data_IF_416303560121
#
_entry.id   IF_416303560121
#
_cell.length_a   1.000
_cell.length_b   1.000
_cell.length_c   1.000
_cell.angle_alpha   90.00
_cell.angle_beta   90.00
_cell.angle_gamma   90.00
#
_symmetry.space_group_name_H-M   'P 1'
#
loop_
_entity.id
_entity.type
_entity.pdbx_description
1 polymer ?
#
# COMPACT_ATOMS: atom_id res chain seq x y z
N UNK A 1 2.44 61.13 -46.73
CA UNK A 1 3.32 61.32 -47.52
C UNK A 1 3.98 60.21 -47.78
N UNK A 2 3.73 59.01 -48.70
CA UNK A 2 4.13 58.97 -49.82
C UNK A 2 5.47 58.44 -50.07
N UNK A 3 5.78 57.16 -50.15
CA UNK A 3 6.38 56.48 -51.39
C UNK A 3 7.10 55.02 -51.19
N UNK A 4 6.78 53.75 -51.95
CA UNK A 4 5.94 52.76 -52.62
C UNK A 4 7.83 52.71 -53.71
N UNK A 5 7.98 51.95 -54.28
CA UNK A 5 8.49 51.67 -55.33
C UNK A 5 9.21 50.05 -55.10
N UNK A 6 8.88 49.30 -55.24
CA UNK A 6 8.89 48.11 -56.47
C UNK A 6 10.06 47.56 -57.06
N UNK A 7 10.24 45.88 -57.07
CA UNK A 7 10.24 44.96 -58.24
C UNK A 7 11.67 44.71 -58.78
N UNK A 8 12.18 43.16 -58.74
CA UNK A 8 12.07 42.51 -59.69
C UNK A 8 12.42 41.19 -59.42
N UNK A 9 12.16 39.90 -59.82
CA UNK A 9 12.64 38.48 -60.33
C UNK A 9 13.78 38.85 -60.87
N UNK A 10 13.84 36.93 -60.47
CA UNK A 10 14.24 36.12 -62.11
C UNK A 10 15.16 34.65 -61.26
N UNK A 11 14.32 33.53 -61.73
CA UNK A 11 14.66 32.16 -61.57
C UNK A 11 15.97 31.78 -62.88
N UNK A 12 16.55 31.02 -62.66
CA UNK A 12 16.30 29.67 -62.90
C UNK A 12 17.25 28.30 -62.63
N UNK A 13 16.36 27.62 -62.46
CA UNK A 13 16.37 26.03 -62.51
C UNK A 13 18.38 25.52 -62.66
N UNK A 14 18.24 24.46 -62.06
CA UNK A 14 19.27 23.48 -62.25
C UNK A 14 18.79 22.07 -61.76
N UNK A 15 18.52 21.16 -62.41
CA UNK A 15 18.23 20.23 -62.14
C UNK A 15 19.77 19.07 -61.18
N UNK A 16 19.68 18.39 -60.55
CA UNK A 16 20.96 17.36 -60.51
C UNK A 16 20.27 16.31 -59.60
N UNK A 17 20.18 14.84 -60.15
CA UNK A 17 19.93 13.35 -59.58
C UNK A 17 19.55 12.87 -58.01
N UNK A 18 18.61 12.59 -57.77
CA UNK A 18 18.79 11.74 -56.70
C UNK A 18 19.62 10.27 -56.64
N UNK A 19 20.48 9.59 -55.92
CA UNK A 19 20.37 8.95 -55.29
C UNK A 19 19.84 7.93 -54.39
N UNK A 20 18.95 7.44 -54.42
CA UNK A 20 18.22 7.05 -53.36
C UNK A 20 19.10 5.57 -52.67
N UNK A 21 19.61 5.74 -51.14
CA UNK A 21 19.87 5.30 -50.52
C UNK A 21 18.72 4.22 -49.79
N UNK A 22 18.45 3.43 -49.85
CA UNK A 22 17.60 2.36 -49.27
C UNK A 22 18.15 2.14 -47.53
N UNK A 23 17.27 2.92 -46.35
CA UNK A 23 17.30 2.77 -45.22
C UNK A 23 17.00 1.41 -45.03
N UNK A 24 17.20 0.62 -44.01
CA UNK A 24 16.95 -0.43 -43.51
C UNK A 24 16.09 -0.28 -42.39
N UNK A 25 14.83 -0.49 -42.35
CA UNK A 25 14.08 -0.11 -41.06
C UNK A 25 14.19 -1.57 -40.64
N UNK A 26 14.93 -1.36 -39.05
CA UNK A 26 14.93 -2.77 -38.74
C UNK A 26 13.22 -2.37 -37.62
N UNK A 27 12.86 -3.47 -38.10
CA UNK A 27 11.37 -3.90 -37.27
C UNK A 27 11.57 -4.07 -36.13
N UNK A 28 11.75 -3.12 -34.57
CA UNK A 28 11.78 -3.56 -33.49
C UNK A 28 10.69 -5.05 -33.44
N UNK A 29 11.79 -5.93 -32.87
CA UNK A 29 10.78 -7.08 -32.36
C UNK A 29 9.77 -7.04 -31.06
N UNK A 30 8.35 -7.12 -31.53
CA UNK A 30 7.26 -7.39 -30.69
C UNK A 30 7.90 -8.43 -30.39
N UNK A 31 7.96 -8.22 -28.74
CA UNK A 31 8.05 -8.99 -27.81
C UNK A 31 6.59 -9.32 -27.63
N UNK A 32 5.66 -10.59 -28.32
CA UNK A 32 4.87 -11.19 -27.92
C UNK A 32 4.85 -12.19 -27.08
N UNK A 33 4.79 -11.34 -26.11
CA UNK A 33 4.60 -12.32 -24.73
C UNK A 33 3.20 -12.83 -24.50
N UNK A 34 2.88 -13.89 -24.58
CA UNK A 34 1.50 -14.36 -25.10
C UNK A 34 0.49 -13.84 -23.61
N UNK A 35 -0.58 -12.61 -24.04
CA UNK A 35 -1.06 -12.23 -22.80
C UNK A 35 -2.86 -13.25 -21.85
N UNK A 36 -2.04 -14.80 -22.54
CA UNK A 36 -2.63 -15.93 -21.69
C UNK A 36 -2.76 -16.36 -20.41
N UNK A 37 -1.68 -16.10 -20.29
CA UNK A 37 -0.79 -16.91 -18.82
C UNK A 37 -0.16 -15.99 -18.40
N UNK A 38 -1.10 -15.10 -17.46
CA UNK A 38 -1.22 -14.04 -16.09
C UNK A 38 -2.15 -14.73 -15.13
N UNK A 39 -1.30 -15.08 -14.35
CA UNK A 39 -2.10 -15.36 -13.02
C UNK A 39 -2.31 -14.60 -12.20
N UNK A 40 -3.35 -14.73 -11.34
CA UNK A 40 -3.63 -13.57 -10.43
C UNK A 40 -3.47 -14.36 -8.95
N UNK A 41 -2.53 -13.31 -7.97
CA UNK A 41 -2.63 -14.62 -7.03
C UNK A 41 -3.20 -13.18 -5.71
N UNK A 42 -3.24 -13.64 -4.47
CA UNK A 42 -4.02 -13.26 -3.54
C UNK A 42 -3.47 -13.85 -2.65
N UNK A 43 -2.71 -13.09 -1.84
CA UNK A 43 -1.77 -13.34 -0.25
C UNK A 43 -2.38 -12.96 0.49
N UNK A 44 -3.29 -14.30 1.41
CA UNK A 44 -4.09 -13.52 2.85
C UNK A 44 -3.65 -14.06 3.71
N UNK A 45 -3.02 -13.02 4.46
CA UNK A 45 -2.62 -12.89 5.99
C UNK A 45 -3.36 -13.12 7.42
N UNK A 46 -4.08 -13.96 8.20
CA UNK A 46 -4.69 -14.60 9.51
C UNK A 46 -3.88 -14.58 10.19
N UNK A 47 -5.01 -15.01 11.24
CA UNK A 47 -4.94 -15.22 12.63
C UNK A 47 -4.10 -16.33 13.17
N UNK A 48 -4.17 -17.62 11.93
CA UNK A 48 -3.86 -18.97 12.23
C UNK A 48 -2.98 -19.48 10.97
N UNK A 49 -1.99 -18.04 10.20
CA UNK A 49 -1.81 -18.59 8.89
C UNK A 49 -1.50 -18.17 8.04
N UNK A 50 -1.19 -17.95 7.02
CA UNK A 50 -1.34 -17.81 5.59
C UNK A 50 -1.87 -18.37 4.23
N UNK A 51 -2.66 -17.70 3.62
CA UNK A 51 -3.14 -18.54 2.68
C UNK A 51 -2.47 -18.22 1.07
N UNK A 52 -2.13 -18.71 -0.02
CA UNK A 52 -2.01 -18.74 -1.27
C UNK A 52 -3.01 -18.51 -2.17
N UNK A 53 -4.10 -18.06 -3.01
CA UNK A 53 -5.20 -17.45 -3.90
C UNK A 53 -4.41 -17.64 -4.98
N UNK A 54 -5.04 -18.13 -6.17
CA UNK A 54 -4.87 -18.41 -7.52
C UNK A 54 -5.99 -18.33 -8.41
N UNK A 55 -5.44 -17.70 -9.18
CA UNK A 55 -7.01 -17.54 -10.45
C UNK A 55 -6.13 -17.16 -11.82
N UNK A 56 -6.75 -17.65 -13.33
CA UNK A 56 -6.69 -17.30 -14.07
C UNK A 56 -6.82 -15.60 -14.21
N UNK A 57 -6.56 -14.46 -15.51
CA UNK A 57 -6.74 -13.41 -15.78
C UNK A 57 -7.64 -12.71 -15.53
N UNK A 58 -9.27 -14.23 -15.38
CA UNK A 58 -10.50 -14.01 -15.35
C UNK A 58 -10.81 -13.30 -13.70
N UNK A 59 -10.29 -14.36 -13.60
CA UNK A 59 -10.89 -13.88 -11.87
C UNK A 59 -11.91 -14.56 -11.12
N UNK A 60 -12.51 -15.41 -12.01
CA UNK A 60 -13.99 -15.95 -10.93
C UNK A 60 -13.71 -17.13 -10.18
N UNK A 61 -12.99 -17.85 -10.52
CA UNK A 61 -12.59 -19.12 -9.51
C UNK A 61 -11.08 -19.01 -8.48
N UNK A 62 -10.75 -19.07 -7.72
CA UNK A 62 -9.77 -19.47 -7.13
C UNK A 62 -9.65 -20.40 -6.38
N UNK A 63 -8.34 -20.78 -6.62
CA UNK A 63 -7.46 -22.39 -6.10
C UNK A 63 -7.05 -21.81 -4.76
N UNK A 64 -7.57 -22.36 -3.55
CA UNK A 64 -7.28 -21.95 -2.19
C UNK A 64 -6.06 -22.80 -1.77
N UNK A 65 -4.64 -22.33 -1.40
CA UNK A 65 -3.61 -23.05 -0.89
C UNK A 65 -3.12 -22.34 0.37
N UNK A 66 -3.11 -23.73 1.50
CA UNK A 66 -2.63 -23.38 2.95
C UNK A 66 -3.64 -23.98 3.87
N UNK A 67 -3.66 -23.81 4.78
CA UNK A 67 -2.58 -22.48 5.41
C UNK A 67 -1.27 -23.09 5.48
N UNK A 68 -0.21 -22.49 5.15
CA UNK A 68 0.95 -21.77 5.69
C UNK A 68 1.11 -21.30 6.74
N UNK A 69 2.15 -21.59 7.52
CA UNK A 69 2.39 -21.00 8.97
C UNK A 69 1.46 -21.48 9.73
N UNK A 70 0.43 -22.67 10.10
CA UNK A 70 -0.03 -22.98 10.89
C UNK A 70 0.05 -22.82 12.50
N UNK A 71 -0.92 -22.06 12.46
CA UNK A 71 -1.09 -21.64 13.78
C UNK A 71 -0.53 -19.87 14.35
N UNK A 72 0.62 -19.49 13.58
CA UNK A 72 1.20 -18.47 13.44
C UNK A 72 0.35 -16.87 12.83
N UNK A 73 0.22 -16.26 13.73
CA UNK A 73 -0.60 -14.49 13.21
C UNK A 73 0.54 -14.09 11.75
N UNK A 74 0.13 -14.01 10.88
CA UNK A 74 0.60 -12.99 9.79
C UNK A 74 -0.10 -11.49 9.18
N UNK A 75 1.04 -10.69 9.64
CA UNK A 75 0.23 -9.48 9.88
C UNK A 75 0.63 -8.65 8.49
N UNK A 76 2.02 -9.29 7.84
CA UNK A 76 2.41 -8.37 6.81
C UNK A 76 2.63 -9.40 5.45
N UNK A 77 2.51 -9.02 4.34
CA UNK A 77 2.87 -9.73 2.97
C UNK A 77 3.67 -9.10 2.00
N UNK A 78 4.09 -9.20 1.39
CA UNK A 78 4.62 -8.42 0.16
C UNK A 78 4.92 -9.48 -1.09
N UNK A 79 4.78 -9.23 -1.80
CA UNK A 79 5.11 -9.81 -3.45
C UNK A 79 5.08 -8.71 -4.20
N UNK A 80 6.97 -9.21 -4.50
CA UNK A 80 7.79 -7.79 -4.96
C UNK A 80 8.44 -8.76 -6.50
N UNK A 81 8.16 -8.08 -7.65
CA UNK A 81 8.37 -8.54 -8.89
C UNK A 81 9.72 -7.71 -9.94
N UNK A 82 10.16 -7.01 -8.77
CA UNK A 82 11.73 -5.69 -9.18
C UNK A 82 12.63 -6.33 -9.70
N UNK A 83 12.52 -7.49 -8.88
CA UNK A 83 13.96 -8.78 -9.50
C UNK A 83 14.16 -9.22 -10.35
N UNK A 84 14.94 -10.14 -11.09
CA UNK A 84 14.74 -10.99 -11.94
C UNK A 84 14.21 -12.34 -11.47
N UNK A 85 13.22 -12.73 -10.43
CA UNK A 85 12.62 -13.71 -9.80
C UNK A 85 11.79 -12.89 -8.55
N UNK A 86 10.76 -13.53 -8.84
CA UNK A 86 9.84 -12.94 -8.05
C UNK A 86 9.83 -13.44 -6.39
N UNK A 87 10.00 -12.01 -5.59
CA UNK A 87 10.41 -12.58 -3.99
C UNK A 87 9.07 -12.47 -3.33
N UNK A 88 8.54 -13.39 -2.02
CA UNK A 88 7.97 -12.84 -1.58
C UNK A 88 7.87 -13.23 -0.08
N UNK A 89 7.58 -12.01 0.66
CA UNK A 89 8.12 -11.98 2.06
C UNK A 89 6.11 -12.50 2.96
N UNK A 90 6.40 -13.05 3.96
CA UNK A 90 5.64 -13.03 5.17
C UNK A 90 6.12 -12.86 6.49
N UNK A 91 5.47 -12.01 7.28
CA UNK A 91 5.96 -11.78 8.64
C UNK A 91 4.54 -12.54 9.33
N UNK A 92 5.70 -13.55 9.91
CA UNK A 92 4.79 -14.98 10.87
C UNK A 92 5.09 -13.93 12.57
N UNK A 93 4.02 -14.15 13.32
CA UNK A 93 4.38 -14.24 14.83
C UNK A 93 3.77 -15.52 15.32
N UNK A 94 4.86 -16.53 16.44
CA UNK A 94 4.79 -17.11 16.38
C UNK A 94 4.63 -16.80 18.11
N UNK A 95 3.85 -17.73 18.95
CA UNK A 95 4.00 -17.38 20.26
C UNK A 95 4.94 -18.18 21.37
N UNK A 96 5.57 -19.19 20.36
CA UNK A 96 7.01 -19.59 21.23
C UNK A 96 8.28 -18.92 20.22
N UNK A 97 8.14 -18.08 19.20
CA UNK A 97 9.24 -17.88 18.43
C UNK A 97 9.29 -16.45 17.98
N UNK A 98 8.42 -15.32 18.34
CA UNK A 98 8.08 -14.66 18.44
C UNK A 98 8.13 -13.84 16.65
N UNK A 99 8.41 -12.96 16.18
CA UNK A 99 8.08 -12.33 15.06
C UNK A 99 9.44 -12.97 14.19
N UNK A 100 9.13 -13.39 12.92
CA UNK A 100 9.72 -13.86 12.01
C UNK A 100 9.62 -13.15 10.58
N UNK A 101 10.59 -12.95 9.64
CA UNK A 101 10.15 -13.27 8.25
C UNK A 101 10.46 -14.18 8.01
N UNK A 102 9.52 -14.83 6.67
CA UNK A 102 9.72 -16.53 5.63
C UNK A 102 9.62 -15.65 4.32
N UNK A 103 10.06 -16.22 3.55
CA UNK A 103 11.09 -15.90 2.22
C UNK A 103 10.52 -17.22 1.32
N UNK A 104 9.70 -16.67 0.26
CA UNK A 104 9.24 -17.36 -1.18
C UNK A 104 9.75 -17.10 -2.30
N UNK A 105 10.53 -17.80 -3.37
CA UNK A 105 11.01 -17.37 -4.62
C UNK A 105 10.00 -17.97 -5.84
N UNK A 106 9.02 -18.43 -5.19
CA UNK A 106 7.91 -18.86 -6.22
C UNK A 106 6.52 -18.98 -6.27
N UNK A 107 6.29 -17.87 -5.72
CA UNK A 107 4.90 -16.80 -5.69
C UNK A 107 4.38 -17.52 -4.45
N UNK A 108 4.77 -18.37 -3.39
CA UNK A 108 4.31 -18.45 -2.07
C UNK A 108 4.19 -20.06 -2.45
N UNK A 109 4.43 -20.76 -3.33
CA UNK A 109 4.02 -22.39 -3.44
C UNK A 109 5.29 -23.03 -1.94
N UNK A 110 6.42 -22.29 -2.17
CA UNK A 110 7.23 -23.26 -1.07
C UNK A 110 7.76 -21.81 -0.35
N UNK A 111 7.91 -21.85 1.14
CA UNK A 111 8.76 -20.85 1.98
C UNK A 111 9.56 -21.24 2.77
N UNK A 112 10.59 -20.18 3.53
CA UNK A 112 11.33 -20.98 3.94
C UNK A 112 11.41 -21.43 5.52
N UNK A 113 12.28 -21.73 5.69
CA UNK A 113 12.39 -22.58 7.39
C UNK A 113 12.32 -21.39 8.27
N UNK A 114 11.45 -21.73 9.84
CA UNK A 114 12.33 -20.69 10.58
C UNK A 114 13.64 -20.46 10.65
N UNK A 115 13.98 -19.30 10.47
CA UNK A 115 15.33 -18.59 10.89
C UNK A 115 15.51 -18.31 12.26
N UNK A 116 16.99 -17.82 12.73
CA UNK A 116 16.78 -16.21 13.64
C UNK A 116 15.85 -15.28 12.83
N UNK A 117 15.75 -14.86 14.47
CA UNK A 117 15.48 -13.07 13.94
C UNK A 117 16.30 -12.35 13.22
N UNK A 118 15.99 -12.36 11.98
CA UNK A 118 17.05 -11.05 11.00
C UNK A 118 16.47 -9.58 11.02
N UNK A 119 15.08 -9.27 11.68
CA UNK A 119 14.48 -8.27 11.84
C UNK A 119 14.55 -8.18 13.78
N UNK A 120 15.52 -7.28 14.02
CA UNK A 120 15.70 -7.16 15.99
C UNK A 120 16.79 -5.51 16.14
N UNK A 121 15.66 -5.44 16.92
CA UNK A 121 16.78 -4.40 18.01
C UNK A 121 17.70 -4.43 18.20
N UNK A 122 18.88 -3.27 18.38
CA UNK A 122 20.38 -3.51 18.87
C UNK A 122 19.93 -4.40 20.64
N UNK A 123 21.09 -4.78 21.10
CA UNK A 123 21.27 -5.57 22.19
C UNK A 123 20.82 -4.91 23.60
N UNK A 124 21.87 -3.70 23.15
CA UNK A 124 22.15 -2.35 24.41
C UNK A 124 20.62 -1.62 24.03
N UNK A 125 19.39 -1.68 23.29
CA UNK A 125 18.83 -0.64 23.25
C UNK A 125 17.40 -0.78 24.21
N UNK A 126 17.60 -2.43 25.05
CA UNK A 126 16.51 -2.54 25.89
C UNK A 126 15.02 -2.66 25.29
N UNK A 127 14.69 -3.16 23.89
CA UNK A 127 13.81 -2.94 23.45
C UNK A 127 13.51 -4.57 22.93
N UNK A 128 12.45 -4.86 22.59
CA UNK A 128 12.08 -6.43 21.78
C UNK A 128 10.96 -6.58 21.08
N UNK A 129 11.51 -7.07 19.93
CA UNK A 129 10.76 -6.61 18.91
C UNK A 129 9.68 -8.12 18.96
N UNK A 130 7.64 -6.99 19.25
CA UNK A 130 6.72 -7.27 19.67
C UNK A 130 5.73 -7.93 17.80
N UNK A 131 6.40 -7.29 16.95
CA UNK A 131 5.26 -7.30 16.01
C UNK A 131 6.28 -6.62 14.68
N UNK A 132 6.13 -7.39 13.17
CA UNK A 132 6.41 -6.87 12.16
C UNK A 132 5.02 -6.82 11.29
N UNK A 133 4.93 -4.94 10.94
CA UNK A 133 3.36 -4.34 10.79
C UNK A 133 3.17 -3.96 9.21
N UNK A 134 4.72 -4.02 9.04
CA UNK A 134 4.56 -3.44 6.71
C UNK A 134 6.05 -4.03 6.90
N UNK A 135 5.84 -4.68 5.46
CA UNK A 135 6.97 -4.76 5.12
C UNK A 135 7.02 -4.34 3.48
N UNK A 136 7.47 -3.46 3.29
CA UNK A 136 7.63 -2.34 1.25
C UNK A 136 8.88 -2.85 0.86
N UNK A 137 8.48 -2.64 -0.73
CA UNK A 137 9.57 -2.54 -1.62
C UNK A 137 10.14 -1.22 -1.25
N UNK A 138 11.77 -0.77 -1.97
CA UNK A 138 12.15 0.13 -2.36
C UNK A 138 11.75 0.37 -3.55
N UNK A 139 12.82 1.54 -4.07
CA UNK A 139 12.41 1.77 -5.31
C UNK A 139 12.77 0.52 -6.50
N UNK A 140 12.05 1.38 -7.92
CA UNK A 140 12.30 0.09 -8.78
C UNK A 140 13.71 -0.09 -9.38
N UNK A 141 14.31 0.84 -9.01
CA UNK A 141 15.48 0.64 -9.65
C UNK A 141 16.66 0.23 -8.53
N UNK A 142 15.95 -0.16 -7.26
CA UNK A 142 16.72 -1.01 -5.86
C UNK A 142 16.11 -1.84 -5.86
N UNK A 143 16.17 -3.32 -6.64
CA UNK A 143 15.16 -4.48 -6.89
C UNK A 143 16.10 -5.21 -5.17
N UNK A 144 16.94 -4.93 -4.53
CA UNK A 144 17.34 -5.59 -3.07
C UNK A 144 17.38 -4.66 -2.32
N UNK A 145 16.50 -3.66 -2.18
CA UNK A 145 16.00 -2.92 -0.61
C UNK A 145 14.75 -2.76 -0.52
N UNK A 146 14.49 -2.90 0.85
CA UNK A 146 13.15 -3.11 1.65
C UNK A 146 13.40 -2.84 2.91
N UNK A 147 11.83 -2.42 3.44
CA UNK A 147 11.78 -1.53 4.53
C UNK A 147 10.63 -2.90 5.41
N UNK A 148 11.14 -2.62 6.43
CA UNK A 148 10.06 -3.29 7.59
C UNK A 148 9.52 -1.80 8.71
N UNK A 149 8.26 -1.88 9.00
CA UNK A 149 7.46 -1.48 10.17
C UNK A 149 7.19 -2.23 11.08
N UNK A 150 7.79 -1.62 12.01
CA UNK A 150 7.62 -2.63 13.74
C UNK A 150 6.61 -1.92 14.40
N UNK A 151 6.40 -2.69 16.02
CA UNK A 151 6.41 -2.49 16.86
C UNK A 151 7.07 -3.03 17.92
N UNK A 152 7.60 -2.33 18.99
CA UNK A 152 7.36 -0.75 19.39
C UNK A 152 7.78 0.34 18.02
N UNK A 153 7.41 1.03 17.64
CA UNK A 153 7.98 1.87 16.15
C UNK A 153 8.67 1.87 15.78
N UNK A 154 9.77 1.25 14.81
CA UNK A 154 10.82 1.53 14.18
C UNK A 154 10.79 1.34 12.99
N UNK A 155 12.03 2.04 12.18
CA UNK A 155 12.23 1.61 10.72
C UNK A 155 12.76 0.12 10.69
N UNK A 156 13.08 -0.26 9.54
CA UNK A 156 14.70 -1.34 9.41
C UNK A 156 14.52 -1.63 7.89
N UNK A 157 15.61 -1.47 7.73
CA UNK A 157 15.98 -1.64 6.22
C UNK A 157 16.80 -2.68 5.77
N UNK A 158 16.45 -2.92 4.88
CA UNK A 158 17.64 -4.31 4.04
C UNK A 158 17.96 -3.62 2.92
N UNK A 159 19.57 -4.20 2.51
CA UNK A 159 20.36 -3.51 1.26
C UNK A 159 20.62 -4.81 0.45
N UNK A 160 20.17 -5.95 0.95
CA UNK A 160 20.87 -7.37 0.36
C UNK A 160 19.58 -8.21 0.37
N UNK A 161 18.48 -7.95 -0.10
CA UNK A 161 17.40 -8.91 -0.63
C UNK A 161 16.44 -8.96 0.65
N UNK A 162 16.48 -8.87 1.90
CA UNK A 162 15.91 -9.07 3.13
C UNK A 162 16.61 -10.12 3.92
N UNK A 163 17.87 -10.38 3.52
CA UNK A 163 18.82 -11.52 4.04
C UNK A 163 19.39 -10.91 5.28
N UNK A 164 19.46 -9.17 5.60
CA UNK A 164 19.91 -8.61 6.92
C UNK A 164 18.76 -7.28 6.58
N UNK A 165 18.77 -6.57 8.42
CA UNK A 165 17.98 -5.51 8.50
C UNK A 165 18.27 -4.89 9.52
N UNK A 166 19.17 -3.45 9.23
CA UNK A 166 19.56 -2.44 10.30
C UNK A 166 18.53 -1.56 10.56
N UNK A 167 18.51 -1.37 11.98
CA UNK A 167 17.27 -0.26 12.25
C UNK A 167 17.66 1.31 11.82
N UNK A 168 16.82 1.94 11.15
CA UNK A 168 17.00 3.22 10.76
C UNK A 168 17.35 4.57 12.43
N UNK A 169 18.73 4.59 12.43
CA UNK A 169 19.27 5.31 13.18
C UNK A 169 18.17 6.75 13.69
N UNK A 170 18.28 7.66 12.29
CA UNK A 170 17.43 8.49 12.21
C UNK A 170 15.95 9.35 13.06
N UNK A 171 15.65 7.91 12.69
CA UNK A 171 14.07 7.63 13.66
C UNK A 171 14.12 7.15 14.83
N UNK A 172 15.12 6.27 15.34
CA UNK A 172 15.17 5.48 16.20
C UNK A 172 15.84 6.21 17.61
N UNK A 173 16.42 7.27 16.92
CA UNK A 173 17.24 8.53 17.96
C UNK A 173 16.51 9.69 17.69
N UNK A 174 14.96 10.01 16.97
CA UNK A 174 14.21 10.73 17.19
C UNK A 174 13.84 11.64 18.47
N UNK A 175 13.88 12.70 18.54
CA UNK A 175 13.69 13.72 20.11
C UNK A 175 11.79 13.22 20.63
N UNK A 176 11.11 13.11 19.69
CA UNK A 176 9.93 12.76 19.88
C UNK A 176 9.70 11.16 19.99
N UNK A 177 10.84 10.40 19.60
CA UNK A 177 10.76 9.27 20.02
C UNK A 177 10.20 8.85 21.33
N UNK A 178 10.56 9.51 22.78
CA UNK A 178 10.40 9.41 24.26
C UNK A 178 8.85 9.71 24.46
N UNK A 179 8.91 10.58 23.44
CA UNK A 179 7.17 11.34 23.96
C UNK A 179 6.12 10.61 23.16
N UNK A 180 6.54 9.26 22.38
CA UNK A 180 4.86 8.82 21.74
C UNK A 180 4.34 7.42 23.11
N UNK A 181 3.52 7.45 22.78
CA UNK A 181 2.74 6.81 23.55
C UNK A 181 2.10 5.35 22.97
N UNK A 182 1.79 4.31 23.69
CA UNK A 182 1.19 3.80 23.11
C UNK A 182 -0.64 3.86 22.64
N UNK A 183 -1.27 3.76 22.02
CA UNK A 183 -2.50 3.13 21.86
C UNK A 183 -3.30 2.32 22.62
N UNK A 184 -4.68 2.21 22.38
CA UNK A 184 -5.35 0.69 22.34
C UNK A 184 -4.91 -0.23 21.52
N UNK A 185 -4.10 0.07 20.07
CA UNK A 185 -3.45 -0.73 19.28
C UNK A 185 -2.26 -1.10 19.33
N UNK A 186 -1.53 -0.52 20.48
CA UNK A 186 -0.22 -0.61 20.22
C UNK A 186 0.47 0.91 19.85
N UNK A 187 1.78 1.06 19.82
CA UNK A 187 2.86 2.04 18.83
C UNK A 187 3.25 1.47 17.85
N UNK A 188 2.65 1.01 16.73
CA UNK A 188 3.01 0.56 15.71
C UNK A 188 3.43 1.26 14.63
N UNK A 189 4.75 0.68 13.81
CA UNK A 189 4.54 1.47 12.35
C UNK A 189 4.48 0.39 11.26
N UNK A 190 3.32 1.22 10.57
CA UNK A 190 2.49 0.22 9.46
C UNK A 190 2.34 1.00 7.94
N UNK A 191 3.05 2.18 7.87
CA UNK A 191 2.96 1.93 6.75
C UNK A 191 4.30 3.40 6.58
N UNK A 192 4.95 2.70 5.07
CA UNK A 192 6.10 3.28 4.56
C UNK A 192 5.78 3.53 3.44
N UNK A 193 5.87 5.09 2.64
CA UNK A 193 6.37 5.60 1.32
C UNK A 193 7.38 6.14 0.85
N UNK A 194 7.86 5.16 -0.29
CA UNK A 194 8.79 5.65 -1.11
C UNK A 194 8.77 6.61 -2.24
N UNK A 195 9.47 8.04 -1.92
CA UNK A 195 9.15 8.61 -3.29
C UNK A 195 9.74 8.06 -4.57
N UNK A 196 9.32 7.27 -5.82
CA UNK A 196 9.50 7.09 -6.84
C UNK A 196 11.21 7.29 -7.78
N UNK A 197 10.58 9.16 -7.33
CA UNK A 197 11.05 9.88 -8.40
C UNK A 197 12.43 10.71 -7.20
N UNK A 198 12.44 11.02 -6.22
CA UNK A 198 13.55 11.26 -4.96
C UNK A 198 14.19 10.35 -4.12
N UNK A 199 15.78 9.76 -4.58
CA UNK A 199 16.15 9.05 -3.51
C UNK A 199 16.13 9.50 -2.28
N UNK A 200 15.59 10.74 -1.65
CA UNK A 200 15.99 11.02 -0.30
C UNK A 200 14.71 11.30 0.86
N UNK A 201 13.75 11.18 -0.36
CA UNK A 201 12.44 11.13 0.03
C UNK A 201 11.72 10.14 0.77
N UNK A 202 11.46 9.79 1.85
CA UNK A 202 10.46 8.99 2.61
C UNK A 202 9.66 9.25 3.26
N UNK A 203 8.30 9.01 3.50
CA UNK A 203 7.45 9.47 4.77
C UNK A 203 6.98 7.65 5.04
N UNK A 204 6.39 7.89 6.40
CA UNK A 204 6.25 6.95 7.34
C UNK A 204 5.11 7.31 8.29
N UNK A 205 4.31 6.89 8.99
CA UNK A 205 3.33 6.72 9.47
C UNK A 205 2.94 5.50 10.40
N UNK A 206 2.65 6.28 11.68
CA UNK A 206 2.30 5.37 13.30
C UNK A 206 1.27 5.84 13.73
N UNK A 207 0.68 4.45 14.14
CA UNK A 207 -0.28 4.72 15.35
C UNK A 207 -0.04 5.57 16.29
N UNK A 208 -0.33 6.24 16.96
CA UNK A 208 -0.37 7.30 18.19
C UNK A 208 0.82 8.35 17.91
N UNK A 209 1.90 7.71 16.56
CA UNK A 209 2.72 8.78 16.22
C UNK A 209 2.45 9.93 15.27
N UNK A 210 1.44 9.43 14.78
CA UNK A 210 1.43 10.69 13.23
C UNK A 210 2.55 10.00 12.18
N UNK A 211 2.45 10.91 11.61
CA UNK A 211 3.53 11.38 10.19
C UNK A 211 4.23 11.48 10.17
N UNK A 212 5.53 11.25 9.48
CA UNK A 212 6.52 11.76 10.31
C UNK A 212 7.16 11.61 7.95
N UNK A 213 8.19 12.54 7.98
CA UNK A 213 9.07 12.92 6.38
C UNK A 213 10.51 12.62 6.49
N UNK A 214 11.39 12.36 5.85
CA UNK A 214 12.45 11.90 5.81
C UNK A 214 12.73 12.96 4.74
N UNK A 215 13.96 13.95 3.90
CA UNK A 215 14.34 14.48 2.63
C UNK A 215 15.81 14.08 2.08
N UNK A 216 16.33 13.18 3.34
CA UNK A 216 17.80 12.57 3.48
C UNK A 216 18.24 11.59 3.82
N UNK A 217 17.05 11.10 3.00
CA UNK A 217 17.56 9.05 2.71
C UNK A 217 17.10 9.00 4.09
N UNK A 218 16.48 8.95 5.56
CA UNK A 218 15.88 8.13 6.51
C UNK A 218 17.24 8.81 7.38
N UNK A 219 18.11 9.69 7.48
CA UNK A 219 19.25 10.55 8.36
C UNK A 219 18.46 11.55 9.31
N UNK A 220 17.15 12.07 8.81
CA UNK A 220 16.91 12.71 9.70
C UNK A 220 15.03 12.78 9.48
N UNK A 221 13.88 12.91 10.17
CA UNK A 221 12.74 12.88 9.94
C UNK A 221 11.86 14.29 10.38
N UNK A 222 11.26 14.45 10.45
CA UNK A 222 10.23 15.58 10.54
C UNK A 222 8.48 15.73 10.70
N UNK A 223 8.03 15.77 11.42
CA UNK A 223 6.98 15.60 11.66
C UNK A 223 5.81 16.29 10.68
N UNK A 224 4.88 15.44 10.14
CA UNK A 224 3.89 16.01 8.91
C UNK A 224 2.62 15.99 9.55
N UNK A 225 1.64 16.53 9.94
CA UNK A 225 0.49 16.31 10.57
C UNK A 225 -0.10 18.14 10.76
N UNK A 226 0.32 18.46 9.84
CA UNK A 226 -0.34 19.53 10.16
C UNK A 226 -1.93 19.66 9.01
N UNK A 227 -3.21 19.93 10.01
CA UNK A 227 -4.58 19.86 9.11
C UNK A 227 -5.22 18.67 10.16
N UNK A 228 -4.37 17.68 10.42
CA UNK A 228 -4.53 16.06 10.91
C UNK A 228 -5.11 16.24 12.28
N UNK A 229 -6.76 15.99 12.59
CA UNK A 229 -7.22 16.24 13.97
C UNK A 229 -7.03 15.61 14.83
N UNK A 230 -6.53 15.20 16.26
CA UNK A 230 -6.57 15.16 17.49
C UNK A 230 -7.86 14.87 18.53
N UNK A 231 -9.10 14.29 18.23
CA UNK A 231 -9.72 14.49 18.42
C UNK A 231 -10.28 14.85 20.10
N UNK A 232 -9.35 13.85 20.43
CA UNK A 232 -9.34 13.37 21.95
C UNK A 232 -8.70 14.63 22.83
N UNK A 233 -7.62 15.42 22.34
CA UNK A 233 -7.24 16.64 22.88
C UNK A 233 -8.24 17.44 22.94
N UNK A 234 -8.12 18.83 24.08
CA UNK A 234 -8.77 19.83 24.22
C UNK A 234 -8.96 20.84 22.83
N UNK A 235 -9.78 21.31 22.57
CA UNK A 235 -10.14 22.51 21.45
C UNK A 235 -8.88 23.15 20.90
N UNK A 236 -8.04 23.78 21.84
CA UNK A 236 -7.10 24.55 21.65
C UNK A 236 -5.99 23.82 21.42
N UNK A 237 -5.70 22.16 21.40
CA UNK A 237 -4.71 21.28 21.59
C UNK A 237 -5.31 20.42 20.44
N UNK A 238 -6.35 20.78 19.50
CA UNK A 238 -6.59 19.31 18.34
C UNK A 238 -5.68 19.02 17.19
N UNK A 239 -4.99 20.20 16.86
CA UNK A 239 -3.55 19.89 15.81
C UNK A 239 -2.08 20.04 16.39
N UNK A 240 -1.94 19.21 17.20
CA UNK A 240 -0.60 18.43 17.82
C UNK A 240 0.51 18.81 16.63
N UNK A 241 1.72 18.45 16.80
CA UNK A 241 2.90 18.08 15.95
C UNK A 241 2.92 16.86 15.60
N UNK A 242 2.86 16.32 16.66
CA UNK A 242 2.62 14.73 16.94
C UNK A 242 1.92 14.19 18.00
N UNK A 243 1.62 12.65 17.42
CA UNK A 243 0.93 12.10 18.60
C UNK A 243 -0.58 11.76 17.66
N UNK A 244 -0.76 12.39 16.33
CA UNK A 244 -1.94 11.74 15.50
C UNK A 244 -2.21 10.07 15.69
N UNK A 245 -3.34 9.62 15.69
CA UNK A 245 -3.61 8.20 15.68
C UNK A 245 -3.76 7.46 14.63
N UNK A 246 -2.86 7.79 13.51
CA UNK A 246 -2.80 7.18 11.44
C UNK A 246 -3.27 6.13 11.60
N UNK A 247 -4.12 5.68 11.00
CA UNK A 247 -4.56 4.05 10.49
C UNK A 247 -3.54 3.83 9.10
N UNK A 248 -3.67 4.56 8.19
CA UNK A 248 -3.48 4.42 6.78
C UNK A 248 -2.82 5.02 5.96
N UNK A 249 -1.78 5.49 5.63
CA UNK A 249 -1.38 6.18 4.31
C UNK A 249 -1.29 5.22 2.90
N UNK A 250 -2.22 6.45 2.25
CA UNK A 250 -1.56 5.90 0.63
C UNK A 250 -1.52 6.52 -0.55
N UNK A 251 -0.42 6.06 -1.49
CA UNK A 251 -0.30 7.09 -2.32
C UNK A 251 0.00 6.27 -3.68
N UNK A 252 -0.26 7.00 -4.95
CA UNK A 252 -0.05 6.74 -6.29
C UNK A 252 1.11 6.82 -7.15
N UNK A 253 1.99 5.95 -7.55
CA UNK A 253 3.13 6.23 -8.02
C UNK A 253 3.40 7.35 -9.61
N UNK A 254 2.24 7.85 -10.16
CA UNK A 254 2.07 8.90 -11.10
C UNK A 254 1.77 10.09 -10.19
N UNK A 255 1.73 10.16 -8.88
CA UNK A 255 1.28 11.37 -8.51
C UNK A 255 1.84 11.61 -7.13
N UNK A 256 3.31 11.66 -6.83
CA UNK A 256 3.83 10.79 -6.15
C UNK A 256 3.52 12.27 -4.59
N UNK A 257 3.26 12.88 -4.74
CA UNK A 257 3.10 14.65 -3.46
C UNK A 257 1.53 14.54 -3.42
N UNK A 258 0.54 13.62 -4.09
CA UNK A 258 -1.12 13.29 -3.44
C UNK A 258 -1.06 11.79 -2.58
N UNK A 259 -1.09 12.37 -1.45
CA UNK A 259 -1.43 11.49 -0.52
C UNK A 259 -2.77 11.23 0.10
N UNK A 260 -2.92 10.13 0.71
CA UNK A 260 -4.49 10.48 1.02
C UNK A 260 -4.23 8.99 2.47
N UNK A 261 -4.99 9.84 3.59
CA UNK A 261 -4.62 9.19 4.79
C UNK A 261 -6.08 8.98 6.21
N UNK A 262 -6.16 8.17 6.32
CA UNK A 262 -7.20 7.57 7.10
C UNK A 262 -6.66 8.18 8.41
N UNK A 263 -6.89 8.50 9.82
CA UNK A 263 -6.96 8.74 10.90
C UNK A 263 -7.75 7.93 11.70
N UNK A 264 -7.92 8.11 12.58
CA UNK A 264 -9.19 7.76 14.22
C UNK A 264 -9.92 8.71 13.86
N UNK A 265 -9.86 9.61 13.93
CA UNK A 265 -10.88 11.00 13.07
C UNK A 265 -10.60 11.75 11.92
N UNK A 266 -11.19 11.31 11.06
CA UNK A 266 -11.42 12.14 9.81
C UNK A 266 -9.93 11.25 8.74
N UNK A 267 -10.88 11.47 7.53
CA UNK A 267 -10.31 11.04 6.37
C UNK A 267 -9.54 12.72 5.81
N UNK A 268 -8.31 12.16 5.51
CA UNK A 268 -7.53 13.49 5.03
C UNK A 268 -6.69 13.31 3.38
N UNK A 269 -6.46 14.45 2.76
CA UNK A 269 -5.46 14.20 1.42
C UNK A 269 -4.77 15.52 1.81
N UNK A 270 -3.60 14.93 1.47
CA UNK A 270 -2.06 16.01 1.08
C UNK A 270 -1.62 16.09 -0.53
N UNK A 271 -1.89 17.42 -1.15
CA UNK A 271 -1.21 17.43 -2.34
C UNK A 271 -0.07 17.74 -2.43
N UNK A 272 0.65 17.59 -1.09
CA UNK A 272 2.25 18.82 -0.75
C UNK A 272 3.40 17.76 0.14
N UNK A 273 3.21 16.35 -0.29
CA UNK A 273 3.67 15.62 0.62
C UNK A 273 3.42 15.56 2.06
N UNK A 274 2.38 15.98 2.63
CA UNK A 274 2.23 16.05 3.80
C UNK A 274 2.46 17.44 4.55
N UNK A 275 3.11 18.20 3.92
CA UNK A 275 2.94 19.67 4.39
C UNK A 275 1.77 19.93 5.12
N UNK A 276 0.28 19.72 4.05
CA UNK A 276 -0.89 20.37 4.78
C UNK A 276 -1.82 19.29 4.47
N UNK A 277 -2.37 18.82 5.42
CA UNK A 277 -3.79 18.06 5.09
C UNK A 277 -5.44 18.89 5.42
N UNK A 278 -6.02 18.37 4.03
CA UNK A 278 -7.47 18.68 4.04
C UNK A 278 -8.30 17.68 4.55
N UNK A 279 -9.28 18.03 4.86
CA UNK A 279 -10.41 16.74 5.55
C UNK A 279 -11.34 16.42 4.18
N UNK A 280 -11.49 15.14 3.95
CA UNK A 280 -12.40 14.78 2.50
C UNK A 280 -13.55 13.48 3.40
N UNK A 281 -13.89 13.99 4.33
CA UNK A 281 -14.83 12.55 5.09
C UNK A 281 -16.22 13.27 4.70
N UNK A 282 -16.54 14.03 4.16
CA UNK A 282 -17.56 14.72 3.40
C UNK A 282 -18.71 13.67 2.78
N UNK A 283 -19.80 12.73 3.25
CA UNK A 283 -20.06 12.04 2.53
C UNK A 283 -20.33 10.52 2.67
N UNK A 284 -19.20 9.97 3.77
CA UNK A 284 -19.46 8.68 4.38
C UNK A 284 -20.09 9.04 5.78
N UNK A 285 -20.53 7.50 5.90
CA UNK A 285 -21.33 7.48 7.22
C UNK A 285 -20.94 7.54 8.56
N UNK A 286 -19.38 7.16 8.28
CA UNK A 286 -18.38 7.65 9.68
C UNK A 286 -16.80 8.02 9.02
N UNK A 287 -16.21 8.57 9.57
CA UNK A 287 -15.05 8.80 9.46
C UNK A 287 -13.46 8.02 10.04
N UNK A 288 -14.43 7.07 10.24
CA UNK A 288 -13.43 6.16 11.28
C UNK A 288 -13.70 5.05 10.68
N UNK A 289 -12.15 4.47 10.18
CA UNK A 289 -12.20 3.57 9.54
C UNK A 289 -10.19 2.56 9.72
N UNK A 290 -10.37 1.83 9.45
CA UNK A 290 -8.78 1.13 9.47
C UNK A 290 -8.34 1.01 7.78
N UNK A 291 -8.91 0.51 6.62
CA UNK A 291 -8.93 -0.17 5.15
C UNK A 291 -8.76 1.26 4.51
N UNK A 292 -7.46 1.80 3.48
CA UNK A 292 -7.91 2.19 2.68
C UNK A 292 -6.38 1.86 1.06
N UNK A 293 -7.23 2.15 0.22
CA UNK A 293 -6.24 1.12 -0.99
C UNK A 293 -6.97 2.17 -2.04
N UNK A 294 -5.60 2.82 -2.69
CA UNK A 294 -5.65 3.64 -3.89
C UNK A 294 -5.88 2.45 -5.36
N UNK A 295 -6.74 2.62 -6.53
CA UNK A 295 -6.69 2.18 -7.24
C UNK A 295 -5.14 2.07 -8.08
N UNK A 296 -4.98 1.45 -8.84
CA UNK A 296 -3.46 1.25 -9.90
C UNK A 296 -3.26 1.76 -11.10
N UNK A 297 -4.39 2.23 -11.15
CA UNK A 297 -4.31 2.92 -12.38
C UNK A 297 -4.77 4.75 -12.55
N UNK A 298 -5.35 5.14 -11.34
CA UNK A 298 -5.91 6.14 -11.05
C UNK A 298 -5.42 6.99 -9.97
N UNK A 299 -4.51 8.70 -10.20
CA UNK A 299 -4.24 8.80 -8.53
C UNK A 299 -5.49 9.07 -7.89
N UNK A 300 -6.28 9.48 -8.19
CA UNK A 300 -7.75 10.52 -7.60
C UNK A 300 -8.42 9.69 -7.31
N UNK A 301 -8.87 7.76 -7.45
CA UNK A 301 -9.56 7.36 -7.14
C UNK A 301 -8.80 6.24 -5.53
N UNK A 302 -9.37 6.07 -4.99
CA UNK A 302 -9.74 5.91 -3.40
C UNK A 302 -10.55 4.67 -3.06
N UNK A 303 -10.26 3.53 -2.56
CA UNK A 303 -11.39 3.01 -1.71
C UNK A 303 -11.46 3.12 -0.03
N UNK A 304 -12.39 2.78 0.56
CA UNK A 304 -12.07 2.68 1.98
C UNK A 304 -13.39 1.66 2.55
N UNK A 305 -13.16 1.11 3.63
CA UNK A 305 -14.12 0.41 4.20
C UNK A 305 -14.37 0.83 5.56
N UNK A 306 -15.53 2.18 5.87
CA UNK A 306 -15.84 2.82 7.26
C UNK A 306 -16.72 1.97 8.00
N UNK A 307 -16.09 2.12 9.29
CA UNK A 307 -17.13 1.60 10.53
C UNK A 307 -17.04 2.34 11.25
N UNK A 308 -18.13 2.02 12.53
CA UNK A 308 -19.35 2.95 13.57
C UNK A 308 -18.25 3.78 13.87
N UNK A 309 -16.95 3.28 15.01
CA UNK A 309 -16.45 4.11 16.17
C UNK A 309 -15.28 2.84 16.16
N UNK A 310 -14.21 3.55 17.50
CA UNK A 310 -13.52 2.92 18.12
C UNK A 310 -13.80 2.01 18.96
N UNK A 311 -14.95 1.82 19.83
CA UNK A 311 -15.51 1.72 20.85
C UNK A 311 -16.61 0.20 20.38
N UNK A 312 -16.95 0.67 19.03
CA UNK A 312 -17.93 -0.08 17.80
C UNK A 312 -17.76 -0.50 16.93
N UNK A 313 -16.57 -1.59 16.84
CA UNK A 313 -15.56 -1.46 15.47
C UNK A 313 -16.20 -2.86 14.30
N UNK A 314 -17.82 -2.27 13.56
CA UNK A 314 -18.52 -2.62 13.50
C UNK A 314 -18.86 -1.54 12.08
N UNK A 315 -19.20 -2.76 10.73
CA UNK A 315 -19.91 -1.83 10.05
C UNK A 315 -21.03 -0.90 10.14
N UNK A 316 -21.20 0.35 9.69
CA UNK A 316 -22.59 1.67 10.02
C UNK A 316 -23.53 0.73 9.63
N UNK A 317 -24.59 1.07 10.41
CA UNK A 317 -26.22 0.45 10.17
C UNK A 317 -26.07 -1.32 9.71
N UNK A 318 -25.03 -1.96 9.90
CA UNK A 318 -24.93 -3.39 10.15
C UNK A 318 -25.01 -3.78 8.43
N UNK A 319 -24.36 -2.71 8.01
CA UNK A 319 -24.15 -3.14 6.30
C UNK A 319 -23.12 -2.74 5.86
N UNK A 320 -22.04 -3.91 5.28
CA UNK A 320 -21.39 -3.84 4.54
C UNK A 320 -21.23 -3.17 3.06
N UNK A 321 -19.83 -1.82 3.27
CA UNK A 321 -20.24 -1.07 2.11
C UNK A 321 -18.70 -0.87 2.02
N UNK A 322 -18.27 -0.69 0.63
CA UNK A 322 -17.36 -0.20 0.41
C UNK A 322 -17.20 1.63 -0.66
N UNK A 323 -16.92 2.04 0.17
CA UNK A 323 -17.14 3.70 -0.71
C UNK A 323 -15.68 4.05 -1.48
N UNK A 324 -15.95 4.18 -2.40
CA UNK A 324 -14.92 4.76 -3.45
C UNK A 324 -15.37 6.41 -3.95
N UNK A 325 -14.15 7.04 -3.81
CA UNK A 325 -14.13 8.57 -4.58
C UNK A 325 -13.26 8.58 -5.70
N UNK A 326 -13.66 8.93 -6.74
CA UNK A 326 -12.99 9.45 -8.40
C UNK A 326 -12.52 9.80 -8.18
N UNK A 327 -12.48 11.06 -7.27
CA UNK A 327 -12.43 12.60 -7.55
C UNK A 327 -11.71 13.17 -6.54
N UNK A 328 -10.75 12.50 -5.94
CA UNK A 328 -9.34 12.91 -4.75
C UNK A 328 -10.32 12.87 -3.67
N UNK A 329 -11.29 12.46 -3.20
CA UNK A 329 -12.75 12.73 -2.13
C UNK A 329 -13.12 13.65 -2.19
N UNK A 330 -13.63 14.84 -3.68
CA UNK A 330 -14.13 16.02 -3.49
C UNK A 330 -15.95 15.38 -3.23
N UNK A 331 -16.24 13.66 -3.39
CA UNK A 331 -17.43 12.43 -3.29
C UNK A 331 -17.20 11.53 -2.86
N UNK A 332 -18.11 10.91 -2.82
CA UNK A 332 -17.67 9.23 -2.11
C UNK A 332 -19.15 8.66 -2.19
N UNK A 333 -19.09 7.79 -3.03
CA UNK A 333 -19.83 6.91 -3.73
C UNK A 333 -20.08 5.01 -2.67
N UNK A 334 -21.07 4.67 -2.33
CA UNK A 334 -21.05 3.54 -1.40
C UNK A 334 -21.28 2.25 -3.10
N UNK A 335 -20.62 1.31 -2.66
CA UNK A 335 -20.38 0.12 -3.61
C UNK A 335 -20.71 -1.02 -2.39
N UNK A 336 -22.36 -1.28 -3.48
CA UNK A 336 -22.70 -2.74 -2.58
C UNK A 336 -23.09 -3.87 -2.67
N UNK A 337 -23.12 -4.21 -4.36
CA UNK A 337 -23.62 -4.83 -5.00
C UNK A 337 -23.25 -6.23 -5.19
N UNK A 338 -24.23 -6.87 -4.30
CA UNK A 338 -23.30 -8.29 -3.87
C UNK A 338 -22.45 -8.44 -2.31
N UNK A 339 -22.76 -7.67 -1.32
CA UNK A 339 -22.33 -7.50 -0.43
C UNK A 339 -23.75 -7.37 0.67
N UNK A 340 -23.60 -7.85 1.46
CA UNK A 340 -24.47 -7.78 2.91
C UNK A 340 -25.34 -6.62 3.28
N UNK A 341 -26.34 -6.50 2.92
CA UNK A 341 -26.67 -5.35 3.34
C UNK A 341 -28.15 -4.97 4.84
N UNK A 342 -27.82 -6.00 5.53
CA UNK A 342 -28.43 -6.23 6.60
C UNK A 342 -27.72 -7.52 7.82
N UNK A 343 -27.46 -6.67 8.68
CA UNK A 343 -26.79 -8.00 9.70
C UNK A 343 -25.45 -8.10 9.76
N UNK A 344 -24.74 -7.03 9.02
CA UNK A 344 -23.44 -7.45 8.57
C UNK A 344 -22.47 -6.68 9.90
N UNK A 345 -21.97 -6.94 11.06
CA UNK A 345 -21.36 -6.26 11.68
C UNK A 345 -19.95 -6.87 11.60
N UNK A 346 -19.13 -6.56 10.11
CA UNK A 346 -17.72 -6.42 9.73
C UNK A 346 -16.52 -5.80 10.27
N UNK A 347 -15.61 -5.87 10.15
CA UNK A 347 -14.15 -5.49 10.64
C UNK A 347 -13.43 -5.47 9.77
N UNK A 348 -12.80 -4.55 8.76
CA UNK A 348 -11.50 -4.66 7.46
C UNK A 348 -10.87 -3.92 8.17
N UNK A 349 -9.27 -4.82 8.31
CA UNK A 349 -8.11 -4.15 8.83
C UNK A 349 -7.37 -3.67 7.85
N UNK A 350 -6.45 -2.28 8.38
CA UNK A 350 -5.89 -1.45 7.49
C UNK A 350 -4.88 -2.47 6.70
N UNK A 351 -4.46 -3.21 6.13
CA UNK A 351 -3.97 -4.17 5.33
C UNK A 351 -4.45 -5.28 4.85
N UNK A 352 -5.61 -5.62 5.34
CA UNK A 352 -6.86 -5.99 4.69
C UNK A 352 -7.68 -6.04 3.52
N UNK A 353 -7.24 -4.62 2.80
CA UNK A 353 -7.82 -4.30 1.51
C UNK A 353 -6.90 -3.83 0.76
N UNK A 354 -7.09 -4.54 -0.58
CA UNK A 354 -5.90 -4.82 -2.09
C UNK A 354 -6.68 -4.13 -3.38
N UNK A 355 -5.83 -4.01 -3.96
CA UNK A 355 -5.78 -3.85 -5.34
C UNK A 355 -4.98 -4.33 -6.35
N UNK A 356 -5.37 -5.37 -7.77
CA UNK A 356 -4.28 -5.94 -8.43
C UNK A 356 -4.54 -4.87 -9.40
N UNK A 357 -3.40 -5.14 -10.69
CA UNK A 357 -3.19 -4.17 -11.49
C UNK A 357 -3.67 -4.46 -12.91
N UNK A 358 -4.72 -5.63 -12.84
CA UNK A 358 -5.55 -5.98 -13.68
C UNK A 358 -5.73 -4.68 -14.89
N UNK A 359 -6.31 -4.62 -16.13
CA UNK A 359 -7.68 -3.92 -16.63
C UNK A 359 -8.65 -4.51 -16.78
N UNK A 360 -9.37 -3.96 -16.01
CA UNK A 360 -10.46 -3.32 -14.93
C UNK A 360 -9.50 -4.07 -13.69
N UNK A 361 -9.54 -3.04 -13.21
CA UNK A 361 -8.89 -3.55 -11.60
C UNK A 361 -9.41 -3.98 -10.55
N UNK A 362 -9.24 -5.22 -10.07
CA UNK A 362 -9.72 -6.34 -9.20
C UNK A 362 -9.65 -5.45 -7.65
N UNK A 363 -10.49 -5.09 -6.71
CA UNK A 363 -10.33 -5.11 -5.35
C UNK A 363 -10.84 -6.17 -4.82
N UNK A 364 -9.78 -6.33 -3.89
CA UNK A 364 -10.19 -7.58 -2.42
C UNK A 364 -10.25 -7.01 -1.31
N UNK A 365 -10.97 -7.62 -0.13
CA UNK A 365 -10.99 -7.27 1.11
C UNK A 365 -11.42 -8.71 1.75
N UNK A 366 -10.63 -8.68 3.05
CA UNK A 366 -10.74 -9.68 3.73
C UNK A 366 -11.96 -9.20 5.32
N UNK A 367 -11.72 -9.80 6.01
CA UNK A 367 -12.72 -9.33 6.99
C UNK A 367 -12.14 -10.02 8.54
N UNK A 368 -12.53 -9.44 9.93
CA UNK A 368 -11.65 -10.15 10.77
C UNK A 368 -13.14 -11.32 11.29
N UNK A 369 -14.13 -11.96 10.96
CA UNK A 369 -15.10 -13.08 10.58
C UNK A 369 -14.42 -14.05 9.91
N UNK A 370 -13.26 -13.58 8.74
CA UNK A 370 -12.86 -14.83 7.81
C UNK A 370 -13.54 -14.81 6.39
N UNK A 371 -13.69 -13.79 6.36
CA UNK A 371 -14.96 -13.84 4.95
C UNK A 371 -13.50 -12.65 3.97
N UNK A 372 -13.16 -13.44 2.48
CA UNK A 372 -12.89 -12.80 1.54
C UNK A 372 -13.92 -12.23 0.62
N UNK A 373 -13.89 -11.24 0.50
CA UNK A 373 -14.30 -10.65 -1.06
C UNK A 373 -13.38 -10.02 -1.87
N UNK A 374 -14.08 -10.31 -3.55
CA UNK A 374 -13.33 -9.60 -4.86
C UNK A 374 -14.72 -9.30 -5.78
N UNK A 375 -13.89 -7.84 -6.05
CA UNK A 375 -15.02 -7.23 -7.63
C UNK A 375 -13.72 -7.42 -8.14
N UNK A 376 -14.10 -7.50 -9.49
CA UNK A 376 -13.53 -7.94 -10.98
C UNK A 376 -13.44 -6.66 -11.92
N UNK A 377 -14.48 -5.56 -11.45
CA UNK A 377 -14.76 -4.23 -12.36
C UNK A 377 -15.23 -3.16 -11.09
N UNK A 378 -13.82 -2.77 -10.51
CA UNK A 378 -13.47 -1.86 -9.45
C UNK A 378 -14.62 -1.29 -8.74
N UNK A 379 -15.06 -2.78 -8.16
CA UNK A 379 -15.88 -2.51 -7.18
C UNK A 379 -17.72 -2.64 -7.59
N UNK A 380 -17.76 -2.13 -8.76
CA UNK A 380 -19.23 -2.05 -9.41
C UNK A 380 -20.05 -3.58 -8.83
N UNK A 381 -18.96 -4.77 -9.06
CA UNK A 381 -20.52 -6.04 -7.79
C UNK A 381 -19.12 -6.46 -7.36
N UNK A 382 -19.30 -6.86 -6.49
CA UNK A 382 -18.87 -8.55 -5.41
C UNK A 382 -19.23 -9.82 -5.19
N UNK A 383 -17.83 -10.93 -5.14
CA UNK A 383 -18.59 -11.90 -4.95
C UNK A 383 -17.77 -12.43 -3.72
N UNK A 384 -18.08 -13.27 -2.93
CA UNK A 384 -17.43 -14.32 -1.50
C UNK A 384 -16.75 -14.70 -2.51
N UNK A 385 -15.33 -14.85 -2.17
CA UNK A 385 -14.04 -16.09 -2.93
C UNK A 385 -13.86 -16.84 -1.19
N UNK A 386 -14.22 -16.68 0.12
CA UNK A 386 -13.81 -17.46 0.90
C UNK A 386 -15.11 -16.65 1.91
N UNK A 387 -15.45 -17.80 2.85
CA UNK A 387 -16.49 -17.22 3.89
C UNK A 387 -15.96 -17.86 5.43
N UNK A 388 -15.12 -18.70 5.48
CA UNK A 388 -14.42 -19.07 6.86
C UNK A 388 -13.15 -19.77 6.81
N UNK A 389 -12.12 -18.19 6.11
CA UNK A 389 -10.76 -18.08 6.79
C UNK A 389 -11.00 -17.50 8.02
N UNK A 390 -9.70 -17.90 8.99
CA UNK A 390 -9.70 -17.44 10.41
C UNK A 390 -9.45 -15.74 9.86
N UNK A 391 -9.74 -15.30 11.19
CA UNK A 391 -9.77 -13.62 10.83
C UNK A 391 -8.24 -12.65 10.35
N UNK A 392 -8.89 -12.64 8.69
CA UNK A 392 -8.04 -11.95 8.18
C UNK A 392 -7.75 -10.66 8.59
N UNK A 393 -6.06 -10.54 8.49
CA UNK A 393 -5.70 -9.26 8.93
C UNK A 393 -4.87 -8.61 7.76
N UNK A 394 -4.29 -9.24 6.51
CA UNK A 394 -3.77 -8.91 5.60
C UNK A 394 -4.54 -9.55 4.11
N UNK A 395 -4.66 -8.80 3.12
CA UNK A 395 -4.16 -8.79 1.78
C UNK A 395 -3.64 -8.50 0.53
N UNK A 396 -3.05 -8.91 0.09
CA UNK A 396 -1.79 -8.43 -0.82
C UNK A 396 -2.44 -8.78 -2.51
N UNK A 397 -1.92 -8.16 -3.06
CA UNK A 397 -2.41 -8.57 -4.74
C UNK A 397 -0.70 -9.21 -5.56
N UNK A 398 -0.83 -9.99 -5.83
CA UNK A 398 0.64 -10.25 -7.28
C UNK A 398 -0.27 -10.97 -8.75
N UNK A 399 1.17 -10.61 -9.44
CA UNK A 399 0.82 -11.46 -10.58
C UNK A 399 1.89 -12.57 -10.98
N UNK A 400 1.51 -13.28 -11.02
CA UNK A 400 2.39 -14.71 -12.02
C UNK A 400 2.28 -14.61 -13.28
N UNK A 401 3.67 -14.64 -14.39
CA UNK A 401 3.66 -14.98 -15.29
C UNK A 401 3.57 -16.30 -15.08
N UNK A 402 2.99 -17.11 -16.49
CA UNK A 402 3.72 -18.85 -16.54
C UNK A 402 5.00 -19.14 -16.26
N UNK A 403 5.42 -19.72 -15.78
CA UNK A 403 7.09 -20.14 -15.45
C UNK A 403 7.13 -20.95 -17.08
#
# INVERSE_FOLDING_TARGET
MAKQVRRRTAKPTRKSTEKTTRGSSRKAAKVNGSSRDQEALLLVGTMKGAFVLRSDKSRKKWKIEGPHFRGEAVYALLHDTRGDRPRTFAATNSMHWGPTLRTSNDNGATWSEPGPQTVRFPADSGRALAQIWQIASGRRTEPNVFYCGVEPAALFESRDGGESWQPNKGLLNHEHQPKWQPGGGGLCLHTIVVDPDNPRRMLIAMSTGGVYRSEDGGKSWRARNSGVRAQFMPEEHRYPEFGQCVHKVVHHPSRPGRLFLQNHWGLYRSDDWGDNWVDIANGVPSDFGFAMQMHPHDPDTVYIVPIEADMFRATPEAKLRVYRTRNAGASWEPLTRGLPQSGAYENVLRDALAADSFDSAGIYFGTRSGKLYGSRDEGASWTEIADALPPIVCVKTGMAGSA
#
